data_IF_449526819199
#
_entry.id   IF_449526819199
#
_cell.length_a   1.000
_cell.length_b   1.000
_cell.length_c   1.000
_cell.angle_alpha   90.00
_cell.angle_beta   90.00
_cell.angle_gamma   90.00
#
_symmetry.space_group_name_H-M   'P 1'
#
loop_
_entity.id
_entity.type
_entity.pdbx_description
1 polymer ?
#
# COMPACT_ATOMS: atom_id res chain seq x y z
N UNK A 1 -33.56 44.08 -8.77
CA UNK A 1 -35.01 43.69 -9.43
C UNK A 1 -34.43 42.50 -9.54
N UNK A 2 -35.52 41.42 -9.15
CA UNK A 2 -35.76 40.45 -9.70
C UNK A 2 -35.94 39.48 -10.60
N UNK A 3 -35.18 38.14 -10.83
CA UNK A 3 -36.03 37.06 -11.75
C UNK A 3 -35.17 35.65 -11.06
N UNK A 4 -36.44 35.03 -10.14
CA UNK A 4 -35.83 33.66 -10.07
C UNK A 4 -36.25 32.71 -11.28
N UNK A 5 -35.92 31.29 -11.46
CA UNK A 5 -36.52 31.03 -12.66
C UNK A 5 -36.75 29.24 -11.92
N UNK A 6 -37.63 28.97 -11.32
CA UNK A 6 -37.63 27.47 -10.64
C UNK A 6 -37.67 26.50 -11.82
N UNK A 7 -36.98 25.60 -12.02
CA UNK A 7 -37.24 24.24 -12.87
C UNK A 7 -38.01 23.07 -12.41
N UNK A 8 -39.85 22.74 -12.63
CA UNK A 8 -39.76 22.27 -12.30
C UNK A 8 -39.91 20.92 -12.78
N UNK A 9 -39.55 20.01 -12.42
CA UNK A 9 -39.28 18.35 -12.00
C UNK A 9 -40.91 17.40 -12.36
N UNK A 10 -41.04 16.78 -13.59
CA UNK A 10 -41.90 16.09 -13.75
C UNK A 10 -41.92 14.13 -13.44
N UNK A 11 -41.97 14.03 -12.17
CA UNK A 11 -42.29 12.46 -12.27
C UNK A 11 -43.35 11.75 -12.74
N UNK A 12 -43.13 11.00 -14.00
CA UNK A 12 -43.83 10.15 -14.72
C UNK A 12 -44.31 8.61 -14.06
N UNK A 13 -44.69 7.70 -12.99
CA UNK A 13 -45.22 6.74 -12.46
C UNK A 13 -45.68 6.43 -13.90
N UNK A 14 -45.09 4.56 -14.49
CA UNK A 14 -45.89 3.96 -15.36
C UNK A 14 -46.60 2.94 -14.45
N UNK A 15 -47.69 2.98 -13.61
CA UNK A 15 -48.03 1.44 -13.35
C UNK A 15 -49.26 0.77 -14.16
N UNK A 16 -48.80 -0.67 -14.70
CA UNK A 16 -49.21 -1.65 -14.67
C UNK A 16 -48.78 -2.97 -14.51
N UNK A 17 -49.31 -3.97 -13.91
CA UNK A 17 -50.70 -4.64 -14.14
C UNK A 17 -51.20 -5.52 -13.76
N UNK A 18 -51.63 -6.56 -12.64
CA UNK A 18 -51.65 -7.82 -12.30
C UNK A 18 -52.04 -8.96 -13.83
N UNK A 19 -51.97 -9.86 -13.50
CA UNK A 19 -52.39 -11.38 -14.18
C UNK A 19 -52.10 -12.28 -13.62
N UNK A 20 -52.73 -13.05 -12.66
CA UNK A 20 -52.47 -14.43 -12.02
C UNK A 20 -53.31 -15.40 -12.99
N UNK A 21 -52.54 -16.56 -12.68
CA UNK A 21 -53.76 -17.89 -13.24
C UNK A 21 -52.74 -19.06 -12.36
N UNK A 22 -53.07 -20.03 -11.21
CA UNK A 22 -53.39 -21.09 -11.21
C UNK A 22 -53.88 -22.07 -12.19
N UNK A 23 -53.10 -23.67 -11.75
CA UNK A 23 -53.78 -24.40 -12.04
C UNK A 23 -52.62 -25.76 -11.61
N UNK A 24 -53.24 -26.56 -10.86
CA UNK A 24 -52.97 -27.97 -10.27
C UNK A 24 -53.00 -28.72 -11.64
N UNK A 25 -51.99 -30.24 -11.54
CA UNK A 25 -53.07 -31.44 -11.08
C UNK A 25 -51.46 -32.73 -11.90
N UNK A 26 -51.06 -33.39 -10.73
CA UNK A 26 -50.87 -34.67 -11.07
C UNK A 26 -52.36 -35.64 -11.04
N UNK A 27 -51.85 -36.81 -11.65
CA UNK A 27 -51.03 -37.74 -11.52
C UNK A 27 -50.79 -38.40 -12.43
N UNK A 28 -50.12 -39.98 -12.02
CA UNK A 28 -50.18 -41.15 -12.59
C UNK A 28 -49.43 -41.78 -13.55
N UNK A 29 -48.63 -43.11 -12.65
CA UNK A 29 -48.35 -44.39 -12.94
C UNK A 29 -48.23 -44.88 -14.33
N UNK A 30 -47.44 -45.39 -15.01
CA UNK A 30 -47.39 -47.14 -15.41
C UNK A 30 -45.94 -47.78 -15.68
N UNK A 31 -45.72 -48.18 -15.10
CA UNK A 31 -44.83 -49.67 -15.63
C UNK A 31 -45.42 -50.23 -16.37
N UNK A 32 -44.28 -50.87 -17.54
CA UNK A 32 -44.16 -52.21 -17.18
C UNK A 32 -42.92 -52.97 -17.88
N UNK A 33 -42.66 -54.16 -17.10
CA UNK A 33 -42.29 -55.17 -17.74
C UNK A 33 -40.26 -55.19 -18.03
N UNK A 34 -39.69 -56.20 -17.30
CA UNK A 34 -38.82 -56.76 -17.60
C UNK A 34 -38.48 -57.39 -19.10
N UNK A 35 -36.99 -57.24 -19.37
CA UNK A 35 -35.80 -57.57 -20.32
C UNK A 35 -34.97 -58.29 -19.73
N UNK A 36 -34.57 -59.65 -19.58
CA UNK A 36 -33.47 -59.92 -19.13
C UNK A 36 -32.64 -60.39 -20.73
N UNK A 37 -31.42 -58.95 -20.17
CA UNK A 37 -29.90 -59.79 -21.56
C UNK A 37 -28.94 -59.70 -20.45
N UNK A 38 -28.41 -60.75 -21.13
CA UNK A 38 -27.06 -61.78 -20.44
C UNK A 38 -26.26 -60.60 -20.28
N UNK A 39 -25.20 -60.17 -19.40
CA UNK A 39 -24.15 -59.34 -19.03
C UNK A 39 -22.72 -60.46 -19.66
N UNK A 40 -22.42 -59.87 -20.88
CA UNK A 40 -20.54 -60.60 -21.15
C UNK A 40 -19.93 -59.53 -19.86
N UNK A 41 -18.62 -60.13 -19.85
CA UNK A 41 -17.62 -59.89 -18.69
C UNK A 41 -16.99 -58.65 -19.00
N UNK A 42 -17.37 -57.56 -18.91
CA UNK A 42 -16.61 -56.61 -19.25
C UNK A 42 -15.53 -56.22 -17.86
N UNK A 43 -13.78 -56.37 -19.21
CA UNK A 43 -12.82 -56.35 -18.27
C UNK A 43 -13.00 -54.72 -17.65
N UNK A 44 -12.75 -54.52 -16.20
CA UNK A 44 -12.18 -53.08 -15.58
C UNK A 44 -10.79 -52.59 -16.27
N UNK A 45 -10.69 -51.59 -17.24
CA UNK A 45 -9.83 -51.14 -17.16
C UNK A 45 -9.46 -50.53 -15.91
N UNK A 46 -8.32 -50.69 -15.05
CA UNK A 46 -7.05 -50.24 -13.71
C UNK A 46 -7.33 -48.81 -14.68
N UNK A 47 -7.93 -47.56 -15.12
CA UNK A 47 -7.06 -45.88 -14.75
C UNK A 47 -6.23 -46.13 -13.33
N UNK A 48 -5.03 -46.26 -13.65
CA UNK A 48 -4.07 -46.03 -13.22
C UNK A 48 -4.35 -44.21 -12.52
N UNK A 49 -3.86 -43.46 -11.48
CA UNK A 49 -4.27 -42.17 -11.34
C UNK A 49 -3.11 -41.34 -11.75
N UNK A 50 -3.27 -40.68 -12.83
CA UNK A 50 -2.73 -39.41 -13.31
C UNK A 50 -2.52 -38.67 -12.29
N UNK A 51 -1.40 -38.41 -11.71
CA UNK A 51 -1.00 -37.61 -10.65
C UNK A 51 -0.47 -36.26 -11.34
N UNK A 52 -1.26 -35.20 -11.66
CA UNK A 52 -1.25 -34.29 -11.94
C UNK A 52 -0.43 -33.64 -11.28
N UNK A 53 0.97 -33.27 -12.25
CA UNK A 53 2.27 -32.49 -11.27
C UNK A 53 1.48 -31.39 -10.56
N UNK A 54 1.22 -31.50 -8.99
CA UNK A 54 1.15 -30.44 -8.15
C UNK A 54 2.39 -29.26 -8.02
N UNK A 55 2.50 -28.19 -9.24
CA UNK A 55 3.77 -27.09 -9.29
C UNK A 55 4.25 -26.90 -7.77
N UNK A 56 5.49 -27.05 -7.61
CA UNK A 56 6.10 -26.27 -5.88
C UNK A 56 5.47 -25.03 -5.94
N UNK A 57 4.59 -25.15 -4.34
CA UNK A 57 4.05 -23.85 -3.76
C UNK A 57 5.24 -22.65 -3.58
N UNK A 58 4.85 -21.79 -4.02
CA UNK A 58 6.06 -20.62 -4.14
C UNK A 58 5.83 -19.34 -2.89
N UNK A 59 6.01 -19.45 -1.73
CA UNK A 59 6.19 -18.46 -0.93
C UNK A 59 7.03 -16.97 -1.25
N UNK A 60 6.27 -16.19 -1.07
CA UNK A 60 6.70 -14.52 -1.42
C UNK A 60 6.66 -13.98 -0.50
N UNK A 61 7.64 -12.80 0.36
CA UNK A 61 7.36 -11.95 0.97
C UNK A 61 6.55 -11.15 0.58
N UNK A 62 4.91 -10.29 0.63
CA UNK A 62 3.84 -9.94 -0.18
C UNK A 62 4.01 -8.27 -0.13
N UNK A 63 5.13 -7.90 0.58
CA UNK A 63 5.55 -6.25 -0.25
C UNK A 63 6.93 -6.39 -0.83
N UNK A 64 7.33 -6.97 -0.81
CA UNK A 64 8.81 -7.01 -1.98
C UNK A 64 9.33 -7.78 -2.70
N UNK A 65 8.14 -9.19 -2.79
CA UNK A 65 8.55 -10.04 -3.49
C UNK A 65 9.14 -11.00 -3.58
N UNK A 66 10.20 -11.48 -2.70
CA UNK A 66 11.47 -11.71 -2.23
C UNK A 66 10.87 -13.17 -2.17
N UNK A 67 11.70 -14.94 -2.41
CA UNK A 67 11.17 -15.55 -2.08
C UNK A 67 11.12 -15.95 -0.55
N UNK A 68 10.20 -17.01 -0.03
CA UNK A 68 10.49 -17.37 1.29
C UNK A 68 10.81 -18.31 1.63
N UNK A 69 11.06 -19.25 2.31
CA UNK A 69 11.33 -20.97 2.58
C UNK A 69 9.38 -21.31 3.00
N UNK A 70 9.11 -20.46 3.82
CA UNK A 70 7.58 -20.77 4.67
C UNK A 70 7.04 -19.44 4.19
N UNK A 71 5.45 -19.33 4.40
CA UNK A 71 4.24 -18.60 4.24
C UNK A 71 4.72 -17.14 5.13
N UNK A 72 4.61 -16.01 4.71
CA UNK A 72 5.07 -14.68 5.25
C UNK A 72 3.62 -14.76 6.45
N UNK A 73 3.59 -14.81 7.86
CA UNK A 73 2.54 -15.33 8.30
C UNK A 73 2.89 -13.56 9.75
N UNK A 74 4.01 -12.59 8.87
CA UNK A 74 3.95 -11.79 10.28
C UNK A 74 2.84 -10.72 9.59
N UNK A 75 2.95 -9.46 10.38
CA UNK A 75 2.41 -8.07 10.74
C UNK A 75 3.65 -7.14 9.73
N UNK A 76 2.71 -6.41 9.17
CA UNK A 76 3.91 -4.97 8.31
C UNK A 76 4.38 -3.77 9.54
N UNK A 77 5.48 -3.68 9.85
CA UNK A 77 5.98 -2.37 10.44
C UNK A 77 5.91 -1.27 9.60
N UNK A 78 5.13 -0.03 10.32
CA UNK A 78 5.84 0.93 9.40
C UNK A 78 6.21 2.39 10.47
N UNK A 79 7.31 2.84 10.28
CA UNK A 79 7.61 4.31 10.94
C UNK A 79 7.49 5.31 9.78
N UNK A 80 7.00 6.62 10.42
CA UNK A 80 6.90 7.82 9.76
C UNK A 80 8.15 8.76 9.67
N UNK A 81 8.77 9.02 8.53
CA UNK A 81 9.72 9.21 8.26
C UNK A 81 10.29 10.49 7.93
N UNK A 82 10.31 11.94 8.37
CA UNK A 82 10.28 13.22 8.02
C UNK A 82 11.36 13.46 6.44
N UNK A 83 10.40 14.02 5.68
CA UNK A 83 11.07 14.42 4.02
C UNK A 83 11.07 15.53 3.81
N UNK A 84 11.68 16.57 4.85
CA UNK A 84 11.88 18.27 4.98
C UNK A 84 13.08 18.14 4.25
N UNK A 85 13.92 19.16 3.66
CA UNK A 85 14.87 19.42 2.97
C UNK A 85 15.94 19.66 3.73
N UNK A 86 15.58 20.21 5.37
CA UNK A 86 16.41 20.32 6.85
C UNK A 86 16.44 19.08 7.40
N UNK A 87 16.05 17.96 7.23
CA UNK A 87 16.14 16.57 7.56
C UNK A 87 17.01 15.63 6.93
N UNK A 88 17.10 16.17 5.76
CA UNK A 88 18.37 15.04 4.61
C UNK A 88 19.42 15.14 5.24
N UNK A 89 19.99 13.80 5.41
CA UNK A 89 19.75 12.76 4.06
C UNK A 89 18.90 11.92 5.34
N UNK A 90 18.27 10.77 4.76
CA UNK A 90 17.91 10.03 5.68
C UNK A 90 18.03 8.73 6.35
N UNK A 91 17.78 8.44 6.96
CA UNK A 91 18.68 7.30 7.98
C UNK A 91 17.49 5.93 7.73
N UNK A 92 17.75 4.75 7.48
CA UNK A 92 17.48 3.68 7.35
C UNK A 92 16.29 3.54 6.32
N UNK A 93 16.08 4.57 5.26
CA UNK A 93 14.61 3.91 4.68
C UNK A 93 15.69 3.14 3.12
N UNK A 94 16.82 3.22 2.88
CA UNK A 94 17.56 2.14 2.25
C UNK A 94 16.72 0.90 2.42
N UNK A 95 16.46 0.26 3.42
CA UNK A 95 16.12 -1.07 4.42
C UNK A 95 14.86 -0.82 3.77
N UNK A 96 13.95 -0.21 3.25
CA UNK A 96 12.29 -0.74 3.88
C UNK A 96 11.85 -1.02 2.58
N UNK A 97 10.90 -1.54 2.29
CA UNK A 97 10.11 -2.48 1.42
C UNK A 97 9.26 -1.55 0.43
N UNK A 98 8.58 -0.78 1.03
CA UNK A 98 7.87 -0.13 0.66
C UNK A 98 8.13 1.84 1.17
N UNK A 99 8.37 2.80 0.47
CA UNK A 99 8.40 4.29 0.92
C UNK A 99 7.06 4.82 0.39
N UNK A 100 5.84 5.04 0.94
CA UNK A 100 5.12 5.93 0.86
C UNK A 100 5.33 7.73 1.04
N UNK A 101 5.72 8.49 -0.05
CA UNK A 101 5.59 10.08 -0.14
C UNK A 101 4.47 10.35 -0.03
N UNK A 102 3.95 11.55 0.73
CA UNK A 102 2.73 12.51 0.49
C UNK A 102 2.77 13.62 1.62
N UNK A 103 2.05 14.65 0.91
CA UNK A 103 1.50 15.64 1.76
C UNK A 103 0.94 15.55 3.02
N UNK A 104 1.35 15.99 4.26
CA UNK A 104 0.25 15.55 5.69
C UNK A 104 -0.65 16.44 5.92
N UNK A 105 -0.06 18.17 5.71
CA UNK A 105 -0.91 18.73 5.80
C UNK A 105 -1.22 20.34 4.98
N UNK A 106 -1.74 21.03 4.72
CA UNK A 106 -1.92 22.33 4.56
C UNK A 106 -0.69 23.37 4.58
N UNK A 107 0.41 22.93 5.36
CA UNK A 107 1.56 23.92 5.60
C UNK A 107 2.86 23.09 4.96
N UNK A 108 2.39 22.84 4.06
CA UNK A 108 3.43 21.93 2.75
C UNK A 108 4.16 21.11 3.53
N UNK A 109 3.80 20.79 4.11
CA UNK A 109 4.60 19.21 4.83
C UNK A 109 4.36 18.00 4.66
N UNK A 110 5.63 17.49 3.56
CA UNK A 110 5.83 16.32 3.13
C UNK A 110 6.52 15.41 3.75
N UNK A 111 6.15 14.15 4.19
CA UNK A 111 6.51 13.14 5.15
C UNK A 111 6.39 11.68 4.06
N UNK A 112 7.17 11.00 4.60
CA UNK A 112 7.02 9.00 4.34
C UNK A 112 6.72 8.53 5.01
N UNK A 113 6.05 7.25 4.87
CA UNK A 113 5.76 6.27 5.44
C UNK A 113 6.65 5.22 5.42
N UNK A 114 7.65 4.50 5.84
CA UNK A 114 8.15 3.48 5.88
C UNK A 114 7.87 2.10 6.30
N UNK A 115 7.74 0.98 5.25
CA UNK A 115 7.17 -0.08 5.71
C UNK A 115 8.54 -1.32 5.38
N UNK A 116 8.20 -1.91 6.49
CA UNK A 116 9.20 -2.59 6.71
C UNK A 116 8.86 -4.35 7.11
N UNK A 117 9.12 -5.64 6.57
CA UNK A 117 8.74 -7.27 6.42
C UNK A 117 9.25 -7.78 7.82
N UNK A 118 10.73 -6.68 7.89
CA UNK A 118 11.44 -7.10 8.80
C UNK A 118 11.92 -6.15 9.30
N UNK A 119 11.99 -5.81 10.30
CA UNK A 119 12.39 -4.10 10.70
C UNK A 119 13.54 -4.19 11.80
N UNK A 120 13.56 -5.58 12.52
CA UNK A 120 14.97 -5.92 13.50
C UNK A 120 15.89 -5.99 12.99
N UNK A 121 16.24 -6.15 11.89
CA UNK A 121 17.51 -5.75 11.38
C UNK A 121 18.03 -4.37 10.60
N UNK A 122 16.75 -3.17 11.12
CA UNK A 122 17.27 -1.85 10.47
C UNK A 122 18.09 -1.35 11.79
N UNK A 123 18.92 -0.99 11.98
CA UNK A 123 19.96 -0.07 13.04
C UNK A 123 19.33 1.11 13.69
N UNK A 124 18.94 1.92 12.48
CA UNK A 124 17.90 3.21 12.99
C UNK A 124 17.07 3.73 11.78
N UNK A 125 15.86 4.54 12.07
CA UNK A 125 15.33 5.10 10.99
C UNK A 125 14.91 6.59 11.22
N UNK A 126 15.02 7.34 10.81
CA UNK A 126 14.23 9.00 10.83
C UNK A 126 14.83 9.27 9.74
N UNK A 127 15.11 10.98 10.53
CA UNK A 127 14.44 11.23 11.47
C UNK A 127 12.65 10.92 11.62
N UNK A 128 12.34 10.17 12.91
CA UNK A 128 11.15 10.15 12.90
C UNK A 128 10.21 11.03 13.43
N UNK A 129 8.67 10.92 12.90
CA UNK A 129 7.79 12.25 12.95
C UNK A 129 7.03 11.84 13.70
N UNK A 130 5.51 12.67 14.68
CA UNK A 130 4.11 12.35 14.58
C UNK A 130 3.58 11.87 13.31
N UNK A 131 2.65 10.67 13.78
CA UNK A 131 1.50 10.65 12.91
C UNK A 131 0.94 11.56 12.61
N UNK A 132 -0.07 11.43 11.15
CA UNK A 132 -0.80 11.98 10.91
C UNK A 132 -2.47 11.36 10.41
N UNK A 133 -3.24 11.68 10.07
CA UNK A 133 -4.86 11.56 9.77
C UNK A 133 -4.28 10.46 8.30
N UNK A 134 -3.35 11.33 7.34
CA UNK A 134 -3.53 10.12 6.27
C UNK A 134 -2.40 8.90 6.51
N UNK A 135 -1.32 8.74 7.32
CA UNK A 135 -0.96 7.65 7.73
C UNK A 135 -2.09 6.69 8.29
N UNK A 136 -2.36 7.12 9.58
CA UNK A 136 -3.66 6.39 10.07
C UNK A 136 -4.71 5.71 9.10
N UNK A 137 -4.70 6.18 8.18
CA UNK A 137 -5.49 5.71 6.74
C UNK A 137 -4.59 4.49 6.01
N UNK A 138 -3.51 4.50 5.89
CA UNK A 138 -2.91 4.02 5.35
C UNK A 138 -2.68 2.45 6.14
N UNK A 139 -2.20 2.82 7.39
CA UNK A 139 -2.09 2.10 8.34
C UNK A 139 -3.16 1.18 9.09
N UNK A 140 -4.79 1.54 8.59
CA UNK A 140 -5.94 0.75 8.65
C UNK A 140 -6.15 0.04 7.70
N UNK A 141 -5.59 0.46 6.23
CA UNK A 141 -5.81 -0.73 4.99
C UNK A 141 -4.77 -1.72 4.83
N UNK A 142 -3.49 -1.53 5.36
CA UNK A 142 -2.81 -2.61 5.39
C UNK A 142 -2.33 -3.00 6.84
N UNK A 143 -3.38 -2.91 8.18
CA UNK A 143 -2.77 -3.30 9.34
C UNK A 143 -1.67 -3.51 10.09
N UNK A 144 -1.00 -1.77 9.51
CA UNK A 144 0.28 -1.70 9.60
C UNK A 144 0.09 -1.82 11.56
N UNK A 145 1.34 -2.33 11.96
CA UNK A 145 2.03 -2.07 13.37
C UNK A 145 2.92 -0.01 13.60
N UNK A 146 2.33 0.55 13.56
CA UNK A 146 2.80 1.79 13.37
C UNK A 146 3.06 2.74 14.55
N UNK A 147 4.41 2.76 14.24
CA UNK A 147 5.49 3.32 14.98
C UNK A 147 5.50 4.94 14.69
N UNK A 148 5.68 5.98 15.37
CA UNK A 148 5.95 7.52 15.54
C UNK A 148 6.60 8.43 16.58
N UNK A 149 6.97 9.29 16.33
CA UNK A 149 6.72 10.25 17.64
C UNK A 149 5.77 11.27 17.31
N UNK A 150 5.18 10.75 18.48
CA UNK A 150 3.96 11.47 18.93
C UNK A 150 2.64 11.53 17.89
N UNK A 151 1.80 12.87 18.08
CA UNK A 151 0.99 13.49 17.21
C UNK A 151 0.18 14.20 17.66
N UNK A 152 -0.67 15.19 16.68
CA UNK A 152 -1.86 16.36 17.21
C UNK A 152 -2.82 15.31 17.88
N UNK A 153 -3.62 15.49 19.00
CA UNK A 153 -4.90 15.25 19.53
C UNK A 153 -5.65 15.07 18.69
N UNK A 154 -6.10 15.43 17.60
CA UNK A 154 -6.58 14.75 16.13
C UNK A 154 -6.37 13.73 15.50
N UNK A 155 -4.73 13.58 14.95
CA UNK A 155 -4.33 12.50 14.88
C UNK A 155 -4.30 10.94 15.62
N UNK A 156 -3.68 11.53 16.59
CA UNK A 156 -4.26 10.41 17.81
C UNK A 156 -5.26 10.14 18.50
N UNK A 157 -6.49 10.95 18.22
CA UNK A 157 -7.77 10.63 17.92
C UNK A 157 -8.34 9.64 17.07
N UNK A 158 -7.75 10.38 15.79
CA UNK A 158 -8.10 9.34 14.39
C UNK A 158 -7.39 7.97 14.63
N UNK A 159 -6.29 7.66 15.07
CA UNK A 159 -5.77 6.62 15.48
C UNK A 159 -6.47 5.67 16.02
N UNK A 160 -7.06 6.01 17.12
CA UNK A 160 -7.55 5.45 18.30
C UNK A 160 -9.27 4.87 17.50
N UNK A 161 -9.90 5.90 16.57
CA UNK A 161 -10.73 5.84 16.05
C UNK A 161 -10.93 4.94 15.24
N UNK A 162 -10.16 4.40 14.29
CA UNK A 162 -9.84 3.44 13.57
C UNK A 162 -8.99 2.17 14.00
N UNK A 163 -8.40 2.32 15.53
CA UNK A 163 -8.53 1.29 16.10
C UNK A 163 -6.77 0.18 15.61
N UNK A 164 -6.53 1.12 14.68
CA UNK A 164 -4.95 0.64 14.55
C UNK A 164 -3.91 0.52 15.73
N UNK A 165 -3.11 -0.47 15.30
CA UNK A 165 -2.29 -0.66 16.81
C UNK A 165 -1.00 0.33 16.23
N UNK A 166 -0.66 1.20 16.86
CA UNK A 166 0.65 2.22 17.37
C UNK A 166 0.89 3.08 18.08
N UNK A 167 2.34 2.97 18.36
CA UNK A 167 2.83 3.56 19.65
C UNK A 167 3.85 4.81 19.04
N UNK A 168 3.81 5.77 20.27
CA UNK A 168 4.65 6.44 20.58
C UNK A 168 6.12 6.21 20.84
N UNK A 169 7.42 6.13 20.08
CA UNK A 169 8.61 5.38 20.71
C UNK A 169 9.17 5.96 21.32
N UNK A 170 9.20 7.44 21.68
CA UNK A 170 10.33 8.11 22.64
C UNK A 170 9.26 8.23 23.81
N UNK A 171 8.43 7.71 24.40
CA UNK A 171 7.07 7.49 25.40
C UNK A 171 7.60 6.90 26.63
N UNK A 172 7.37 7.49 27.68
CA UNK A 172 8.31 6.67 28.66
C UNK A 172 7.83 5.27 28.86
N UNK A 173 6.03 5.19 28.71
CA UNK A 173 5.61 3.30 28.84
C UNK A 173 6.46 2.73 27.53
N UNK A 174 6.58 3.49 26.32
CA UNK A 174 7.16 2.20 25.50
C UNK A 174 8.49 2.10 26.04
N UNK A 175 9.10 3.43 25.94
CA UNK A 175 10.85 3.07 26.49
C UNK A 175 10.96 2.17 27.85
N UNK A 176 10.10 2.00 28.63
CA UNK A 176 9.95 1.21 29.41
C UNK A 176 10.09 -0.16 29.89
N UNK A 177 9.69 -0.57 28.31
CA UNK A 177 9.20 -2.11 27.78
C UNK A 177 10.42 -2.55 27.02
N UNK A 178 11.13 -1.49 25.76
CA UNK A 178 12.18 -1.77 25.24
C UNK A 178 12.79 -0.35 24.78
N UNK A 179 14.21 -0.41 24.49
CA UNK A 179 14.63 0.99 23.97
C UNK A 179 14.57 0.82 22.24
N UNK A 180 13.25 2.00 22.04
CA UNK A 180 12.50 1.74 20.95
C UNK A 180 13.23 3.04 19.86
N UNK A 181 13.78 4.04 20.39
CA UNK A 181 14.34 4.82 19.93
C UNK A 181 15.62 5.71 20.75
N UNK A 182 16.50 6.23 19.88
CA UNK A 182 17.38 7.52 20.73
C UNK A 182 17.33 8.82 19.72
N UNK A 183 17.45 10.05 20.46
CA UNK A 183 17.79 11.17 20.05
C UNK A 183 19.35 11.51 19.90
N UNK A 184 19.92 11.93 18.54
CA UNK A 184 21.40 11.78 18.21
C UNK A 184 21.32 13.19 18.46
N UNK A 185 22.41 13.57 19.79
CA UNK A 185 22.67 15.55 20.26
C UNK A 185 23.53 15.59 19.32
N UNK A 186 24.16 14.77 18.57
CA UNK A 186 25.56 15.19 17.55
C UNK A 186 25.07 16.10 16.48
N UNK A 187 23.62 15.90 15.94
CA UNK A 187 23.07 16.20 14.96
C UNK A 187 22.71 17.50 14.91
N UNK A 188 23.61 18.78 14.32
CA UNK A 188 22.95 20.15 13.55
C UNK A 188 21.54 20.07 13.77
N UNK A 189 20.67 19.38 13.98
CA UNK A 189 19.25 20.03 13.59
C UNK A 189 17.98 20.51 14.46
N UNK A 190 17.16 20.79 14.16
CA UNK A 190 15.93 21.31 15.32
C UNK A 190 15.82 19.54 16.51
N UNK A 191 15.38 20.08 17.90
CA UNK A 191 15.26 18.93 18.56
C UNK A 191 14.49 17.74 17.91
N UNK A 192 13.15 18.54 17.37
CA UNK A 192 11.99 17.62 16.62
C UNK A 192 12.56 16.48 15.52
N UNK A 193 13.70 16.61 15.00
CA UNK A 193 14.33 16.01 13.75
C UNK A 193 15.72 15.18 14.21
N UNK A 194 16.06 15.20 15.83
CA UNK A 194 17.39 14.16 16.12
C UNK A 194 16.63 12.89 16.45
N UNK A 195 15.27 12.95 16.58
CA UNK A 195 14.89 11.16 16.99
C UNK A 195 15.04 10.67 15.82
N UNK A 196 15.52 9.17 16.28
CA UNK A 196 15.51 7.83 15.49
C UNK A 196 15.00 6.68 15.24
N UNK A 197 14.19 6.18 15.13
CA UNK A 197 13.63 4.52 15.76
C UNK A 197 14.39 3.64 15.98
N UNK A 198 14.51 2.54 16.72
CA UNK A 198 15.60 1.61 16.61
C UNK A 198 14.53 0.18 16.48
N UNK A 199 14.96 -0.40 14.99
CA UNK A 199 14.27 -1.20 14.73
C UNK A 199 13.68 -2.06 15.61
N UNK A 200 15.20 -3.34 15.98
CA UNK A 200 15.34 -4.16 17.04
C UNK A 200 14.14 -3.79 18.20
N UNK A 201 14.48 -2.99 18.90
CA UNK A 201 13.37 -1.90 20.22
C UNK A 201 11.74 -1.74 19.86
N UNK A 202 11.50 -1.98 18.51
CA UNK A 202 10.57 -1.13 17.92
C UNK A 202 9.41 -2.67 17.68
N UNK A 203 10.01 -3.79 17.43
CA UNK A 203 9.97 -5.12 16.96
C UNK A 203 9.58 -5.75 18.64
N UNK A 204 10.80 -5.86 19.64
CA UNK A 204 10.76 -6.22 20.80
C UNK A 204 9.79 -5.65 21.77
N UNK A 205 9.38 -4.33 21.72
CA UNK A 205 8.20 -3.65 22.21
C UNK A 205 6.78 -4.03 21.52
N UNK A 206 6.67 -4.48 20.50
CA UNK A 206 5.41 -4.67 19.46
C UNK A 206 5.09 -5.99 20.18
N UNK A 207 6.06 -7.04 20.34
CA UNK A 207 5.44 -8.41 20.99
C UNK A 207 5.54 -8.31 22.40
N UNK A 208 5.90 -7.44 22.72
CA UNK A 208 5.85 -7.21 24.37
C UNK A 208 4.28 -7.04 25.02
N UNK A 209 4.31 -5.89 23.95
CA UNK A 209 3.22 -4.85 24.01
C UNK A 209 1.49 -5.81 24.37
N UNK A 210 1.54 -6.94 23.81
CA UNK A 210 0.26 -7.86 23.42
C UNK A 210 -0.58 -7.30 21.99
N UNK A 211 0.35 -6.70 21.33
CA UNK A 211 0.19 -6.55 19.87
C UNK A 211 -0.01 -7.68 18.93
N UNK A 212 -1.34 -8.74 18.31
CA UNK A 212 -1.00 -9.13 17.69
C UNK A 212 -0.37 -9.60 16.25
N UNK A 213 0.91 -9.62 16.72
CA UNK A 213 1.98 -10.13 15.46
C UNK A 213 1.56 -10.81 14.60
N UNK A 214 0.78 -12.32 14.65
CA UNK A 214 0.31 -13.19 13.57
C UNK A 214 -0.63 -12.84 12.80
N UNK A 215 -0.62 -12.66 11.19
CA UNK A 215 -1.31 -12.28 10.41
C UNK A 215 -1.26 -12.99 9.27
N UNK A 216 -2.19 -13.98 8.46
CA UNK A 216 -2.26 -14.21 7.14
C UNK A 216 -2.73 -13.41 6.44
N UNK A 217 -2.09 -12.36 5.85
CA UNK A 217 -3.81 -11.53 4.45
C UNK A 217 -2.86 -11.13 3.48
N UNK A 218 -3.65 -10.79 2.57
CA UNK A 218 -3.13 -10.64 1.13
C UNK A 218 -2.75 -8.75 1.25
N UNK A 219 -1.48 -8.20 0.94
CA UNK A 219 -1.46 -6.78 1.29
C UNK A 219 -1.74 -6.48 -0.31
N UNK A 220 -1.99 -6.65 -1.46
CA UNK A 220 -3.00 -6.30 -2.17
C UNK A 220 -1.40 -6.46 -3.60
N UNK A 221 -0.44 -6.35 -3.52
CA UNK A 221 0.66 -6.69 -4.60
C UNK A 221 1.11 -7.60 -5.23
N UNK A 222 1.31 -7.79 -6.15
CA UNK A 222 1.70 -9.02 -7.03
C UNK A 222 3.39 -8.67 -7.51
N UNK A 223 3.65 -9.61 -7.72
CA UNK A 223 5.39 -9.84 -8.32
C UNK A 223 5.38 -10.72 -9.11
N UNK A 224 6.49 -10.24 -10.10
CA UNK A 224 7.57 -11.33 -11.13
C UNK A 224 8.65 -10.87 -10.82
N UNK A 225 9.50 -11.58 -11.39
CA UNK A 225 10.99 -11.83 -11.26
C UNK A 225 11.65 -10.17 -12.08
N UNK A 226 10.58 -10.04 -12.91
CA UNK A 226 10.99 -8.59 -13.94
C UNK A 226 9.93 -8.00 -14.22
N UNK A 227 9.31 -7.31 -13.74
CA UNK A 227 8.03 -5.91 -13.55
C UNK A 227 8.12 -5.09 -14.82
N UNK A 228 9.24 -5.38 -15.55
CA UNK A 228 9.50 -4.30 -16.75
C UNK A 228 8.15 -4.63 -17.65
N UNK A 229 7.51 -3.10 -17.62
CA UNK A 229 5.72 -3.00 -18.57
C UNK A 229 6.82 -3.54 -19.94
N UNK A 230 6.13 -4.36 -20.83
CA UNK A 230 6.61 -5.02 -22.13
C UNK A 230 6.61 -3.80 -22.56
N UNK A 231 4.79 -3.08 -22.90
CA UNK A 231 4.48 -2.05 -23.97
C UNK A 231 4.28 -0.81 -23.40
N UNK A 232 5.06 -0.57 -22.03
CA UNK A 232 5.76 0.87 -21.24
C UNK A 232 6.35 1.80 -22.22
N UNK A 233 6.09 2.92 -22.02
CA UNK A 233 6.59 4.31 -23.05
C UNK A 233 8.21 3.96 -22.23
N UNK A 234 9.48 4.57 -22.46
CA UNK A 234 10.62 5.24 -22.22
C UNK A 234 10.50 5.95 -21.35
N UNK A 235 11.08 5.41 -19.82
CA UNK A 235 10.68 6.25 -19.00
C UNK A 235 12.43 6.35 -17.95
N UNK A 236 13.42 6.68 -18.89
CA UNK A 236 14.94 7.08 -18.30
C UNK A 236 14.49 7.54 -16.84
N UNK A 237 13.96 9.28 -16.34
CA UNK A 237 13.53 10.11 -15.95
C UNK A 237 11.89 9.86 -15.45
N UNK A 238 11.60 10.01 -14.28
CA UNK A 238 10.38 10.19 -13.58
C UNK A 238 9.90 11.29 -13.05
N UNK A 239 9.56 12.86 -13.39
CA UNK A 239 9.32 13.92 -12.44
C UNK A 239 7.85 13.65 -11.99
N UNK A 240 7.55 13.42 -10.78
CA UNK A 240 6.38 13.40 -9.97
C UNK A 240 6.73 15.00 -9.38
N UNK A 241 5.92 15.85 -10.17
CA UNK A 241 5.56 17.12 -9.19
C UNK A 241 3.91 17.11 -8.60
N UNK A 242 4.47 17.00 -7.36
CA UNK A 242 3.38 17.06 -5.88
C UNK A 242 2.99 18.42 -5.86
N UNK A 243 1.94 18.47 -6.24
CA UNK A 243 0.99 19.92 -6.05
C UNK A 243 0.17 19.51 -5.18
N UNK A 244 0.15 20.72 -4.22
CA UNK A 244 -1.38 20.67 -3.38
C UNK A 244 -1.64 22.41 -3.02
N UNK A 245 -2.52 23.09 -3.46
CA UNK A 245 -2.98 24.36 -3.44
C UNK A 245 -1.42 24.84 -4.31
N UNK A 246 -0.60 25.90 -3.25
CA UNK A 246 0.53 26.69 -3.50
C UNK A 246 1.71 25.36 -3.17
N UNK A 247 1.36 24.91 -2.37
CA UNK A 247 3.11 24.28 -2.28
C UNK A 247 2.67 23.24 -3.33
N UNK A 248 4.76 23.06 -3.22
CA UNK A 248 5.15 22.49 -5.07
C UNK A 248 6.33 21.82 -4.15
N UNK A 249 6.81 20.44 -4.75
CA UNK A 249 7.41 19.55 -4.67
C UNK A 249 7.78 18.86 -5.70
N UNK A 250 9.15 18.94 -6.50
CA UNK A 250 9.52 17.63 -7.27
C UNK A 250 9.86 16.65 -7.01
N UNK A 251 9.75 15.44 -6.96
CA UNK A 251 10.44 13.92 -6.84
C UNK A 251 10.72 13.64 -7.94
N UNK A 252 12.25 13.60 -8.13
CA UNK A 252 12.41 13.08 -9.61
C UNK A 252 13.45 11.44 -9.72
N UNK A 253 12.48 10.85 -10.24
CA UNK A 253 13.59 9.12 -10.33
C UNK A 253 13.98 8.99 -11.56
N UNK A 254 15.40 8.80 -11.45
CA UNK A 254 16.21 8.58 -12.32
C UNK A 254 16.73 7.76 -12.71
N UNK A 255 16.79 6.39 -13.46
CA UNK A 255 16.58 5.18 -13.85
C UNK A 255 18.16 4.71 -13.71
N UNK A 256 18.87 4.11 -12.96
CA UNK A 256 20.06 3.66 -13.00
C UNK A 256 20.18 1.97 -13.63
N UNK A 257 20.51 1.79 -14.91
CA UNK A 257 20.99 0.21 -15.67
C UNK A 257 21.46 -0.28 -15.28
N UNK A 258 22.39 0.25 -14.15
CA UNK A 258 23.90 -0.92 -13.58
C UNK A 258 22.82 -1.51 -12.04
N UNK A 259 22.21 -0.29 -11.67
CA UNK A 259 21.50 -0.95 -10.90
C UNK A 259 20.11 -1.36 -10.99
N UNK A 260 19.46 -1.30 -11.92
CA UNK A 260 18.15 -1.92 -12.29
C UNK A 260 17.00 -1.21 -11.53
N UNK A 261 17.21 0.11 -10.70
CA UNK A 261 16.76 0.97 -9.78
C UNK A 261 16.70 2.24 -10.27
N UNK A 262 14.97 3.19 -9.87
CA UNK A 262 15.11 4.24 -10.21
C UNK A 262 15.77 5.19 -8.42
N UNK A 263 17.04 5.63 -9.05
CA UNK A 263 17.17 6.51 -8.07
C UNK A 263 16.81 7.75 -7.78
N UNK A 264 16.00 7.99 -6.86
CA UNK A 264 15.42 8.96 -6.02
C UNK A 264 16.24 10.17 -5.75
N UNK A 265 16.26 11.68 -6.51
CA UNK A 265 16.24 12.63 -6.68
C UNK A 265 15.74 13.75 -5.88
N UNK A 266 15.73 14.66 -4.95
CA UNK A 266 14.44 15.68 -4.60
C UNK A 266 15.67 16.80 -3.83
N UNK A 267 14.87 18.03 -4.21
CA UNK A 267 15.88 19.53 -3.87
C UNK A 267 16.82 19.77 -4.33
N UNK A 268 17.41 18.96 -5.48
CA UNK A 268 18.19 18.75 -6.20
C UNK A 268 19.70 18.24 -5.70
N UNK A 269 19.65 17.32 -5.25
CA UNK A 269 20.17 16.08 -4.01
C UNK A 269 19.59 14.60 -4.38
N UNK A 270 20.76 14.00 -4.66
CA UNK A 270 20.28 12.18 -4.84
C UNK A 270 20.56 11.81 -3.45
N UNK A 271 19.58 10.95 -3.15
CA UNK A 271 19.11 10.64 -1.32
C UNK A 271 20.17 9.89 -1.42
N UNK A 272 20.83 9.63 -0.34
CA UNK A 272 21.57 8.45 0.22
C UNK A 272 21.14 8.35 1.64
N UNK A 273 21.09 7.26 2.14
CA UNK A 273 21.32 6.89 3.52
C UNK A 273 22.16 7.70 4.39
N UNK A 274 22.08 7.93 5.60
CA UNK A 274 23.05 8.77 6.31
C UNK A 274 24.00 8.33 7.09
N UNK A 275 23.86 6.34 7.14
CA UNK A 275 24.61 5.92 7.94
C UNK A 275 25.41 4.95 7.28
N UNK A 276 24.70 4.47 6.07
CA UNK A 276 25.49 3.29 5.11
C UNK A 276 26.16 4.18 4.10
N UNK A 277 25.41 5.21 3.61
CA UNK A 277 25.98 5.66 2.84
C UNK A 277 25.30 5.57 1.32
N UNK A 278 24.07 4.03 1.57
CA UNK A 278 23.82 3.88 0.32
C UNK A 278 22.93 4.77 -0.90
N UNK A 279 22.90 4.35 -1.50
CA UNK A 279 21.98 5.27 -2.43
C UNK A 279 20.60 4.61 -2.79
N UNK A 280 19.33 5.72 -2.37
CA UNK A 280 18.13 5.34 -1.86
C UNK A 280 17.72 5.18 -3.47
N UNK A 281 17.11 4.24 -3.78
CA UNK A 281 16.71 3.75 -4.55
C UNK A 281 15.84 2.57 -5.18
N UNK A 282 14.58 2.41 -6.02
CA UNK A 282 13.85 1.53 -5.92
C UNK A 282 13.55 1.13 -7.47
N UNK A 283 13.21 -0.62 -7.38
CA UNK A 283 12.67 -1.47 -8.21
C UNK A 283 11.53 -1.03 -8.75
N UNK A 284 10.56 -0.72 -7.77
CA UNK A 284 9.29 -0.34 -8.51
C UNK A 284 9.09 1.51 -8.05
N UNK A 285 8.60 2.03 -8.80
CA UNK A 285 7.57 3.27 -8.53
C UNK A 285 6.51 3.22 -9.08
N UNK A 286 5.41 3.17 -8.31
CA UNK A 286 4.39 4.13 -8.52
C UNK A 286 3.61 5.72 -7.99
N UNK A 287 2.83 5.97 -8.65
CA UNK A 287 2.26 7.48 -8.56
C UNK A 287 0.73 6.89 -8.53
N UNK A 288 0.32 7.37 -7.59
CA UNK A 288 -1.06 7.30 -7.10
C UNK A 288 -2.13 8.83 -6.77
N UNK A 289 -2.83 9.11 -7.86
CA UNK A 289 -3.62 10.23 -8.02
C UNK A 289 -4.62 10.12 -6.90
N UNK A 290 -4.97 10.83 -5.60
CA UNK A 290 -5.83 10.22 -4.82
C UNK A 290 -6.53 11.54 -4.46
N UNK A 291 -7.90 11.32 -4.31
CA UNK A 291 -8.88 12.67 -3.73
C UNK A 291 -8.66 13.05 -2.33
N UNK A 292 -7.86 14.61 -2.43
CA UNK A 292 -7.25 15.04 -1.21
C UNK A 292 -7.95 15.86 -0.76
N UNK A 293 -8.96 15.53 0.87
CA UNK A 293 -9.53 16.00 0.92
C UNK A 293 -9.11 17.25 2.54
N UNK A 294 -9.45 18.02 3.39
CA UNK A 294 -8.99 18.45 4.68
C UNK A 294 -9.80 18.48 5.79
N UNK A 295 -9.28 18.03 6.88
CA UNK A 295 -10.09 18.29 8.20
C UNK A 295 -8.82 18.97 9.15
N UNK A 296 -9.84 20.71 9.31
CA UNK A 296 -8.88 22.17 9.67
C UNK A 296 -7.43 21.90 8.99
N UNK A 297 -6.30 21.48 9.35
CA UNK A 297 -5.03 21.62 8.89
C UNK A 297 -4.44 20.21 8.34
N UNK A 298 -4.85 19.06 8.42
CA UNK A 298 -4.70 18.04 8.35
C UNK A 298 -5.56 17.39 6.76
N UNK A 299 -4.45 16.43 6.15
CA UNK A 299 -4.90 16.01 4.88
C UNK A 299 -5.56 14.40 5.14
N UNK A 300 -6.58 14.35 4.61
CA UNK A 300 -7.24 12.93 4.33
C UNK A 300 -7.38 12.87 2.83
N UNK A 301 -6.84 10.93 2.24
CA UNK A 301 -7.23 10.52 1.11
C UNK A 301 -9.06 9.79 1.12
N UNK A 302 -9.46 10.26 0.08
CA UNK A 302 -10.60 9.08 -0.49
C UNK A 302 -9.94 8.18 -1.45
N UNK A 303 -9.68 7.35 -0.43
CA UNK A 303 -9.12 5.73 -0.75
C UNK A 303 -10.11 5.01 -1.33
N UNK A 304 -11.25 4.86 -0.67
CA UNK A 304 -12.32 4.28 -1.49
C UNK A 304 -12.78 4.87 -2.89
N UNK A 305 -12.71 5.97 -3.30
CA UNK A 305 -13.25 6.29 -4.94
C UNK A 305 -12.10 5.78 -5.44
N UNK A 306 -10.64 5.04 -5.27
CA UNK A 306 -9.73 4.88 -6.14
C UNK A 306 -9.25 6.02 -7.34
N UNK A 307 -8.62 5.39 -8.33
CA UNK A 307 -8.24 6.78 -9.13
C UNK A 307 -7.16 6.15 -9.81
N UNK A 308 -6.34 7.08 -10.80
CA UNK A 308 -5.64 6.83 -11.83
C UNK A 308 -4.10 6.46 -11.43
N UNK A 309 -2.93 6.36 -11.83
CA UNK A 309 -1.78 6.04 -11.21
C UNK A 309 -0.72 5.88 -12.68
N UNK A 310 0.47 5.81 -12.42
CA UNK A 310 1.71 5.50 -12.97
C UNK A 310 2.11 4.36 -12.08
N UNK A 311 2.96 3.18 -13.51
CA UNK A 311 3.75 2.67 -12.40
C UNK A 311 5.29 2.19 -13.82
N UNK A 312 6.65 2.51 -12.67
CA UNK A 312 7.47 2.58 -14.04
C UNK A 312 8.31 1.73 -12.88
N UNK A 313 9.01 0.39 -14.00
CA UNK A 313 9.77 -0.30 -13.34
C UNK A 313 10.88 -0.20 -15.09
N UNK A 314 12.31 -0.83 -14.71
CA UNK A 314 13.20 -1.39 -15.88
C UNK A 314 13.48 -0.43 -16.96
N UNK A 315 13.49 1.44 -16.32
CA UNK A 315 13.52 2.01 -17.37
C UNK A 315 11.98 2.50 -18.70
N UNK A 316 10.74 1.99 -18.16
CA UNK A 316 9.62 1.89 -18.65
C UNK A 316 8.59 2.21 -17.64
N UNK A 317 7.56 3.16 -18.46
CA UNK A 317 6.66 3.57 -17.70
C UNK A 317 5.15 3.62 -18.23
N UNK A 318 3.70 2.79 -17.89
CA UNK A 318 2.22 2.74 -18.23
C UNK A 318 1.62 3.63 -17.24
N UNK A 319 0.61 3.61 -17.25
CA UNK A 319 -0.72 4.16 -16.73
C UNK A 319 -1.25 2.98 -16.07
N UNK A 320 -2.01 2.97 -14.73
CA UNK A 320 -2.49 2.69 -14.21
C UNK A 320 -3.57 2.58 -13.36
N UNK A 321 -4.60 2.00 -13.27
CA UNK A 321 -6.06 2.06 -12.19
C UNK A 321 -5.32 1.92 -10.72
N UNK A 322 -5.99 1.95 -9.56
CA UNK A 322 -5.70 1.67 -8.34
C UNK A 322 -6.95 1.74 -7.39
N UNK A 323 -7.08 0.99 -6.20
CA UNK A 323 -8.28 0.62 -5.99
C UNK A 323 -8.07 0.33 -4.38
N UNK A 324 -9.29 0.38 -3.46
CA UNK A 324 -9.29 -0.94 -2.83
C UNK A 324 -11.00 -1.12 -2.17
N UNK A 325 -10.87 -2.08 -1.47
CA UNK A 325 -12.78 -2.76 -1.60
C UNK A 325 -13.37 -2.16 0.25
N UNK A 326 -12.38 -1.40 0.21
CA UNK A 326 -12.77 -0.82 1.84
C UNK A 326 -11.86 -0.46 2.62
N UNK A 327 -12.41 0.46 3.90
CA UNK A 327 -11.46 0.64 4.89
C UNK A 327 -10.29 -0.13 5.30
N UNK A 328 -10.13 -1.20 5.54
CA UNK A 328 -9.35 -2.28 6.26
C UNK A 328 -9.11 -3.10 5.03
N UNK A 329 -9.20 -3.11 3.76
CA UNK A 329 -8.38 -3.73 2.36
C UNK A 329 -7.22 -3.03 2.08
N UNK A 330 -6.26 -3.43 1.82
CA UNK A 330 -5.38 -3.19 0.77
C UNK A 330 -5.42 -2.29 -0.35
N UNK A 331 -5.04 -1.37 -0.65
CA UNK A 331 -4.93 -0.96 -2.31
C UNK A 331 -3.94 -2.11 -3.36
N UNK A 332 -5.25 -2.24 -3.98
CA UNK A 332 -4.95 -3.12 -5.51
C UNK A 332 -4.72 -2.35 -7.12
N UNK A 333 -3.30 -2.78 -7.66
CA UNK A 333 -3.08 -1.99 -8.58
C UNK A 333 -3.43 -2.83 -9.93
N UNK A 334 -3.90 -2.04 -11.21
CA UNK A 334 -4.70 -2.59 -12.19
C UNK A 334 -4.13 -2.26 -13.57
N UNK A 335 -3.28 -2.76 -14.75
CA UNK A 335 -3.11 -2.02 -15.73
C UNK A 335 -4.66 -1.73 -16.52
N UNK A 336 -4.57 -1.13 -17.74
CA UNK A 336 -5.45 -0.53 -18.27
C UNK A 336 -6.31 -1.65 -19.10
N UNK A 337 -6.24 -2.74 -18.60
CA UNK A 337 -6.41 -3.70 -19.53
C UNK A 337 -7.29 -4.87 -18.34
N UNK A 338 -7.39 -4.17 -17.11
CA UNK A 338 -8.21 -4.48 -16.23
C UNK A 338 -7.26 -5.89 -15.78
N UNK A 339 -5.95 -6.10 -15.71
CA UNK A 339 -5.47 -7.05 -15.27
C UNK A 339 -4.51 -6.91 -13.68
N UNK A 340 -4.28 -7.26 -13.25
CA UNK A 340 -3.29 -7.51 -11.91
C UNK A 340 -2.23 -7.34 -12.08
N UNK A 341 -1.68 -5.87 -11.68
CA UNK A 341 -0.34 -5.37 -12.13
C UNK A 341 0.44 -6.36 -11.07
N UNK A 342 1.72 -6.49 -12.23
CA UNK A 342 2.85 -7.19 -11.48
C UNK A 342 3.89 -6.34 -11.39
N UNK A 343 4.49 -6.33 -10.18
CA UNK A 343 5.52 -5.48 -9.52
C UNK A 343 6.71 -6.51 -9.90
N UNK A 344 8.24 -5.66 -9.92
CA UNK A 344 9.28 -6.35 -10.55
C UNK A 344 9.66 -6.41 -8.51
N UNK A 345 10.02 -7.59 -8.55
CA UNK A 345 10.87 -8.32 -7.04
C UNK A 345 12.06 -7.08 -6.66
N UNK A 346 11.85 -6.77 -5.34
CA UNK A 346 12.78 -5.42 -4.74
C UNK A 346 11.63 -4.43 -4.20
N UNK A 347 12.27 -2.98 -3.64
CA UNK A 347 11.68 -2.10 -3.06
C UNK A 347 10.74 -1.01 -4.04
N UNK A 348 9.82 -1.21 -3.47
CA UNK A 348 8.55 -0.18 -3.93
C UNK A 348 8.49 1.06 -3.21
N UNK A 349 8.58 2.51 -4.42
CA UNK A 349 8.47 3.90 -3.65
C UNK A 349 7.03 3.84 -4.74
N UNK A 350 6.00 4.64 -3.68
CA UNK A 350 4.49 5.15 -3.80
C UNK A 350 4.38 6.80 -3.27
N UNK A 351 4.71 7.39 -4.62
CA UNK A 351 3.58 8.68 -4.31
C UNK A 351 2.35 8.81 -4.08
N UNK A 352 1.83 9.42 -3.33
CA UNK A 352 0.06 9.51 -3.18
C UNK A 352 0.13 11.00 -3.82
N UNK A 353 0.08 11.40 -4.25
CA UNK A 353 -0.42 12.95 -4.81
C UNK A 353 -2.09 13.58 -5.40
N UNK A 354 -2.15 14.46 -4.76
CA UNK A 354 -3.77 15.07 -5.14
C UNK A 354 -3.91 15.25 -6.55
N UNK A 355 -5.06 15.81 -6.81
CA UNK A 355 -5.05 15.95 -8.32
C UNK A 355 -4.87 16.93 -9.85
N UNK A 356 -4.26 17.79 -8.46
CA UNK A 356 -3.34 19.14 -9.28
C UNK A 356 -1.63 18.57 -9.60
N UNK A 357 -1.71 17.45 -9.53
CA UNK A 357 -0.16 17.08 -9.68
C UNK A 357 -0.21 16.26 -11.10
N UNK A 358 1.24 16.47 -11.50
CA UNK A 358 0.90 15.82 -12.53
C UNK A 358 2.59 15.02 -12.76
N UNK A 359 2.69 14.12 -13.50
CA UNK A 359 3.97 13.36 -14.07
C UNK A 359 4.89 13.62 -15.24
N UNK A 360 5.83 14.08 -15.12
CA UNK A 360 6.55 13.73 -16.81
C UNK A 360 7.55 12.88 -16.66
N UNK A 361 7.84 11.99 -18.05
CA UNK A 361 9.05 11.22 -18.49
C UNK A 361 9.76 11.42 -19.67
#
# INVERSE_FOLDING_TARGET
MKRSIALILVLTLLLCGCGGQKAEATPAQTTPAAAETTAEPTTEATTEPTTVPTEPIVYRNPVNGELLDEPFTGRIYANTVSNLRENLPHVGVTQADIVMEMYVNMNNVVRCLALFSNIEDVEAIGSTRSTRPIFNQIAQHYDLVLAHAGGSDHALSDARNRGIDNFNIESWDVMSVATTSYRDKEYKRQYENTLFGIGAGIQEYAEKSGIDMHLERDYGFRFTEDGTPADGEDAQSVTIHMNYKQAKKDTVMTYDAELGKYVWNQYGMVMQDQITGDTEAFTNVIVMFADVTNEGIYHYADFNAGGIGYYANGGKIIPIVWGCDGDNEPFHFLTNDAQDLELGVGNTYIAIVGSDSSVEY
#
